data_IF_297661872989
#
_entry.id   IF_297661872989
#
_cell.length_a   1.000
_cell.length_b   1.000
_cell.length_c   1.000
_cell.angle_alpha   90.00
_cell.angle_beta   90.00
_cell.angle_gamma   90.00
#
_symmetry.space_group_name_H-M   'P 1'
#
loop_
_entity.id
_entity.type
_entity.pdbx_description
1 polymer ?
#
# COMPACT_ATOMS: atom_id res chain seq x y z
N UNK A 1 19.77 -14.22 33.01
CA UNK A 1 18.46 -14.34 33.71
C UNK A 1 17.38 -14.13 32.45
N UNK A 2 16.58 -15.32 32.39
CA UNK A 2 15.62 -15.62 31.42
C UNK A 2 14.47 -14.49 31.54
N UNK A 3 13.89 -13.87 30.67
CA UNK A 3 12.67 -13.18 30.97
C UNK A 3 11.42 -13.77 31.50
N UNK A 4 11.02 -13.60 32.48
CA UNK A 4 9.37 -13.89 33.24
C UNK A 4 8.55 -13.84 31.82
N UNK A 5 7.58 -14.74 31.53
CA UNK A 5 6.73 -14.86 30.42
C UNK A 5 5.68 -15.74 31.51
N UNK A 6 4.56 -15.84 30.61
CA UNK A 6 3.39 -16.61 30.93
C UNK A 6 3.69 -17.68 30.20
N UNK A 7 3.20 -18.88 30.91
CA UNK A 7 3.11 -20.01 30.21
C UNK A 7 1.85 -20.65 30.52
N UNK A 8 1.52 -21.48 29.60
CA UNK A 8 0.12 -22.05 29.82
C UNK A 8 0.66 -24.00 29.22
N UNK A 9 0.56 -24.87 30.40
CA UNK A 9 1.16 -26.35 30.79
C UNK A 9 -0.47 -27.02 30.39
N UNK A 10 -0.59 -28.02 29.07
CA UNK A 10 -1.48 -28.62 29.22
C UNK A 10 -1.19 -29.96 29.20
N UNK A 11 -1.72 -30.89 30.28
CA UNK A 11 -1.48 -32.16 30.22
C UNK A 11 -2.94 -32.95 30.82
N UNK A 12 -3.17 -34.65 30.52
CA UNK A 12 -3.94 -35.16 31.61
C UNK A 12 -3.32 -35.68 32.94
N UNK A 13 -2.32 -35.74 32.80
CA UNK A 13 -1.27 -36.09 34.19
C UNK A 13 -1.28 -34.62 34.94
N UNK A 14 -1.97 -35.03 36.35
CA UNK A 14 -2.00 -33.83 37.33
C UNK A 14 -0.80 -33.95 38.19
N UNK A 15 -0.19 -35.07 38.04
CA UNK A 15 1.64 -35.14 38.79
C UNK A 15 2.15 -34.65 38.00
N UNK A 16 2.12 -34.63 36.64
CA UNK A 16 3.58 -34.11 35.92
C UNK A 16 3.39 -32.59 35.56
N UNK A 17 1.60 -32.34 35.39
CA UNK A 17 1.35 -30.29 35.55
C UNK A 17 2.33 -29.91 36.33
N UNK A 18 2.31 -30.50 38.01
CA UNK A 18 2.75 -30.14 39.27
C UNK A 18 3.78 -29.84 39.21
N UNK A 19 4.49 -30.82 38.59
CA UNK A 19 6.10 -30.61 38.51
C UNK A 19 6.42 -29.90 37.33
N UNK A 20 6.06 -30.19 36.34
CA UNK A 20 6.61 -29.29 35.24
C UNK A 20 6.25 -27.48 35.58
N UNK A 21 4.94 -27.16 36.63
CA UNK A 21 4.78 -26.18 37.13
C UNK A 21 5.01 -25.72 37.89
N UNK A 22 5.67 -26.46 38.88
CA UNK A 22 7.29 -25.99 39.56
C UNK A 22 8.16 -25.59 39.54
N UNK A 23 8.83 -26.46 38.43
CA UNK A 23 9.99 -26.13 37.94
C UNK A 23 10.18 -24.65 37.12
N UNK A 24 8.94 -24.39 36.08
CA UNK A 24 9.00 -23.04 35.39
C UNK A 24 8.49 -21.65 36.57
N UNK A 25 8.19 -21.87 37.29
CA UNK A 25 7.87 -20.90 38.13
C UNK A 25 9.45 -20.58 38.91
N UNK A 26 10.32 -21.37 39.18
CA UNK A 26 11.36 -21.86 39.84
C UNK A 26 12.25 -20.66 38.92
N UNK A 27 12.28 -20.83 37.64
CA UNK A 27 12.69 -20.23 36.76
C UNK A 27 12.18 -18.80 37.10
N UNK A 28 10.40 -18.17 37.31
CA UNK A 28 10.48 -16.90 37.60
C UNK A 28 9.25 -16.60 36.44
N UNK A 29 8.70 -17.98 35.98
CA UNK A 29 7.59 -17.59 35.19
C UNK A 29 6.30 -17.66 35.78
N UNK A 30 5.34 -17.21 34.83
CA UNK A 30 3.75 -17.06 35.49
C UNK A 30 3.40 -18.53 34.66
N UNK A 31 2.72 -19.43 35.66
CA UNK A 31 2.72 -20.87 34.86
C UNK A 31 1.17 -21.09 35.28
N UNK A 32 0.24 -20.81 34.45
CA UNK A 32 -1.37 -21.66 34.88
C UNK A 32 -1.40 -23.02 33.95
N UNK A 33 -1.90 -24.03 34.94
CA UNK A 33 -1.98 -25.04 34.75
C UNK A 33 -3.52 -25.39 33.87
N UNK A 34 -3.59 -26.73 33.05
CA UNK A 34 -4.85 -27.01 32.68
C UNK A 34 -4.98 -28.25 32.33
N UNK A 35 -5.74 -29.33 32.75
CA UNK A 35 -5.80 -30.77 33.10
C UNK A 35 -6.35 -31.05 32.12
N UNK A 36 -6.28 -30.48 30.47
CA UNK A 36 -7.15 -31.04 29.55
C UNK A 36 -7.79 -29.60 27.76
N UNK A 37 -7.78 -30.12 27.14
CA UNK A 37 -8.37 -29.31 26.03
C UNK A 37 -9.40 -28.76 26.13
N UNK A 38 -9.95 -28.70 27.18
CA UNK A 38 -11.82 -28.28 26.92
C UNK A 38 -11.34 -27.14 28.13
N UNK A 39 -10.53 -27.17 29.13
CA UNK A 39 -10.06 -26.37 30.31
C UNK A 39 -8.79 -25.32 29.22
N UNK A 40 -8.32 -25.80 28.62
CA UNK A 40 -6.83 -25.10 27.28
C UNK A 40 -7.79 -24.07 26.68
N UNK A 41 -8.74 -24.34 26.68
CA UNK A 41 -9.50 -23.60 25.55
C UNK A 41 -10.29 -22.45 25.46
N UNK A 42 -10.66 -22.52 27.16
CA UNK A 42 -11.13 -21.48 28.26
C UNK A 42 -10.44 -20.40 28.79
N UNK A 43 -9.37 -20.95 28.86
CA UNK A 43 -7.80 -20.35 29.24
C UNK A 43 -7.33 -19.50 28.07
N UNK A 44 -7.34 -19.66 27.50
CA UNK A 44 -6.70 -19.07 25.80
C UNK A 44 -7.99 -18.12 25.41
N UNK A 45 -9.06 -18.37 25.79
CA UNK A 45 -10.28 -17.24 25.38
C UNK A 45 -10.30 -16.32 26.72
N UNK A 46 -9.95 -16.64 28.06
CA UNK A 46 -10.26 -15.53 28.64
C UNK A 46 -9.46 -14.70 29.06
N UNK A 47 -7.30 -14.92 29.02
CA UNK A 47 -6.25 -14.55 28.67
C UNK A 47 -5.39 -15.10 27.53
N UNK A 48 -4.33 -14.06 27.60
CA UNK A 48 -3.10 -13.75 26.87
C UNK A 48 -1.74 -14.94 27.06
N UNK A 49 -1.29 -15.81 26.79
CA UNK A 49 -0.17 -16.51 26.96
C UNK A 49 1.38 -16.37 25.90
N UNK A 50 2.36 -16.29 26.17
CA UNK A 50 3.78 -15.87 25.62
C UNK A 50 3.95 -17.48 25.06
N UNK A 51 3.57 -18.96 25.88
CA UNK A 51 3.78 -20.18 25.61
C UNK A 51 2.81 -21.14 25.60
N UNK A 52 2.73 -21.96 24.66
CA UNK A 52 1.77 -22.58 24.76
C UNK A 52 2.30 -24.75 25.27
N UNK A 53 2.50 -24.77 25.76
CA UNK A 53 3.08 -25.87 26.49
C UNK A 53 1.86 -27.63 26.65
N UNK A 54 1.86 -27.80 25.51
CA UNK A 54 0.90 -29.14 25.25
C UNK A 54 1.25 -30.25 24.91
N UNK A 55 0.08 -31.63 26.02
CA UNK A 55 0.26 -32.96 25.13
C UNK A 55 -0.23 -33.51 24.05
N UNK A 56 -0.04 -34.01 23.38
CA UNK A 56 -0.43 -34.67 22.54
C UNK A 56 -1.24 -35.43 22.54
N UNK A 57 -1.44 -36.55 23.88
CA UNK A 57 -2.11 -37.59 24.32
C UNK A 57 -2.80 -37.03 25.30
N UNK A 58 -4.13 -37.03 24.96
CA UNK A 58 -4.91 -36.28 26.29
C UNK A 58 -6.72 -37.05 25.93
N UNK A 59 -7.63 -37.74 26.77
CA UNK A 59 -8.26 -38.29 26.80
C UNK A 59 -9.43 -37.77 25.71
N UNK A 60 -9.76 -36.70 25.83
CA UNK A 60 -10.81 -36.09 25.20
C UNK A 60 -10.84 -35.34 23.53
N UNK A 61 -9.66 -34.91 23.54
CA UNK A 61 -9.17 -34.42 22.19
C UNK A 61 -7.75 -34.00 22.29
N UNK A 62 -7.15 -34.86 21.38
CA UNK A 62 -5.62 -34.80 21.12
C UNK A 62 -5.10 -32.95 20.92
N UNK A 63 -4.04 -33.16 21.61
CA UNK A 63 -2.91 -31.66 21.34
C UNK A 63 -3.15 -31.11 20.07
N UNK A 64 -2.72 -31.97 18.68
CA UNK A 64 -2.78 -31.71 17.70
C UNK A 64 -3.87 -30.49 17.34
N UNK A 65 -5.29 -30.96 17.59
CA UNK A 65 -6.71 -31.30 17.31
C UNK A 65 -6.58 -29.51 18.03
N UNK A 66 -6.30 -29.51 19.08
CA UNK A 66 -6.18 -28.13 20.36
C UNK A 66 -5.61 -27.06 19.52
N UNK A 67 -4.51 -27.26 19.04
CA UNK A 67 -3.27 -26.41 18.07
C UNK A 67 -4.02 -26.28 16.68
N UNK A 68 -4.83 -27.07 16.50
CA UNK A 68 -5.31 -26.74 14.82
C UNK A 68 -6.67 -25.44 15.13
N UNK A 69 -7.30 -25.62 16.36
CA UNK A 69 -8.65 -24.86 16.84
C UNK A 69 -7.78 -23.61 17.05
N UNK A 70 -6.70 -23.63 17.82
CA UNK A 70 -6.21 -22.42 18.18
C UNK A 70 -5.54 -21.67 17.04
N UNK A 71 -4.82 -22.32 16.05
CA UNK A 71 -4.82 -21.80 14.74
C UNK A 71 -5.62 -21.08 13.45
N UNK A 72 -7.14 -21.52 13.65
CA UNK A 72 -8.32 -21.84 13.09
C UNK A 72 -8.82 -20.36 13.49
N UNK A 73 -8.71 -20.35 14.82
CA UNK A 73 -9.48 -19.03 15.78
C UNK A 73 -8.92 -17.81 15.98
N UNK A 74 -7.44 -17.72 16.09
CA UNK A 74 -6.58 -16.86 16.75
C UNK A 74 -5.87 -16.32 15.80
N UNK A 75 -5.83 -14.94 15.47
CA UNK A 75 -4.88 -14.26 14.39
C UNK A 75 -3.30 -14.67 15.32
N UNK A 76 -2.42 -14.76 13.96
CA UNK A 76 -1.15 -15.45 14.33
C UNK A 76 -0.28 -14.75 14.94
N UNK A 77 -0.86 -13.37 15.50
CA UNK A 77 0.26 -12.26 15.48
C UNK A 77 -0.32 -12.27 17.16
N UNK A 78 -1.37 -13.22 18.06
CA UNK A 78 -1.87 -12.80 18.50
C UNK A 78 -1.64 -14.17 19.88
N UNK A 79 -1.08 -15.51 18.77
CA UNK A 79 -0.72 -16.54 19.13
C UNK A 79 0.25 -17.09 19.92
N UNK A 80 0.37 -17.69 21.34
CA UNK A 80 1.82 -17.88 22.45
C UNK A 80 2.28 -19.07 21.12
N UNK A 81 3.58 -18.97 21.63
CA UNK A 81 4.76 -20.17 20.76
C UNK A 81 4.08 -21.53 21.55
N UNK A 82 4.11 -22.53 20.61
CA UNK A 82 3.40 -23.54 20.75
C UNK A 82 4.48 -24.44 20.57
N UNK A 83 4.74 -25.26 21.99
CA UNK A 83 5.62 -26.30 22.63
C UNK A 83 4.75 -27.71 22.08
N UNK A 84 4.79 -28.52 21.81
CA UNK A 84 4.13 -30.15 21.92
C UNK A 84 5.10 -30.95 22.57
N UNK A 85 4.39 -31.73 23.52
CA UNK A 85 4.61 -32.87 24.23
C UNK A 85 4.20 -33.82 23.85
N UNK A 86 4.86 -35.24 23.33
CA UNK A 86 4.67 -36.81 22.89
C UNK A 86 5.01 -38.33 23.41
N UNK A 87 4.76 -38.82 24.15
CA UNK A 87 5.02 -40.02 24.14
C UNK A 87 5.61 -41.16 23.11
N UNK A 88 4.95 -40.68 22.00
CA UNK A 88 5.32 -41.06 20.76
C UNK A 88 5.72 -40.04 19.38
N UNK A 89 6.54 -40.12 19.66
CA UNK A 89 7.74 -38.58 18.84
C UNK A 89 7.43 -39.61 17.67
N UNK A 90 6.30 -39.95 16.49
CA UNK A 90 6.69 -40.83 15.03
C UNK A 90 7.26 -39.17 14.19
N UNK A 91 7.52 -39.48 13.60
CA UNK A 91 8.46 -38.15 12.33
C UNK A 91 7.02 -37.87 11.50
N UNK A 92 6.04 -38.60 11.58
CA UNK A 92 4.93 -37.65 10.72
C UNK A 92 3.80 -36.83 11.79
N UNK A 93 3.64 -37.03 12.93
CA UNK A 93 3.03 -36.25 14.66
C UNK A 93 3.68 -35.31 14.65
N UNK A 94 5.58 -35.31 14.24
CA UNK A 94 6.31 -33.31 14.69
C UNK A 94 6.36 -33.07 13.34
N UNK A 95 6.06 -33.85 12.05
CA UNK A 95 5.87 -33.14 10.86
C UNK A 95 4.46 -31.97 11.07
N UNK A 96 3.47 -33.18 11.47
CA UNK A 96 2.42 -32.25 11.18
C UNK A 96 2.02 -31.46 12.04
N UNK A 97 2.98 -31.46 13.75
CA UNK A 97 2.77 -30.17 14.32
C UNK A 97 3.45 -28.90 13.96
N UNK A 98 4.86 -29.18 13.46
CA UNK A 98 5.44 -28.14 12.68
C UNK A 98 4.22 -27.79 11.63
N UNK A 99 3.55 -28.17 10.77
CA UNK A 99 3.14 -27.51 10.04
C UNK A 99 2.48 -26.69 9.87
N UNK A 100 1.46 -27.04 11.40
CA UNK A 100 0.52 -26.25 12.01
C UNK A 100 1.28 -25.29 12.95
N UNK A 101 1.96 -25.13 13.29
CA UNK A 101 2.71 -23.43 13.76
C UNK A 101 3.16 -23.97 15.16
N UNK A 102 3.62 -25.09 15.38
CA UNK A 102 4.10 -25.60 17.00
C UNK A 102 6.00 -25.37 16.26
N UNK A 103 6.35 -24.47 17.32
CA UNK A 103 8.00 -24.42 17.53
C UNK A 103 8.65 -25.53 17.79
N UNK A 104 8.54 -26.37 18.59
CA UNK A 104 9.19 -26.98 19.24
C UNK A 104 8.46 -28.50 19.22
N UNK A 105 8.93 -29.72 19.43
CA UNK A 105 8.33 -30.55 20.38
C UNK A 105 9.34 -31.10 21.48
N UNK A 106 8.78 -31.89 22.52
CA UNK A 106 9.36 -32.89 23.43
C UNK A 106 8.77 -34.09 23.61
N UNK A 107 10.29 -35.11 23.39
CA UNK A 107 9.91 -36.61 23.22
C UNK A 107 9.70 -36.88 24.94
N UNK A 108 8.57 -37.62 25.59
CA UNK A 108 8.19 -38.27 26.58
C UNK A 108 9.15 -39.39 27.08
N UNK A 109 9.55 -40.02 27.60
CA UNK A 109 9.98 -39.36 28.96
C UNK A 109 11.47 -37.76 28.41
N UNK A 110 11.32 -36.58 29.62
CA UNK A 110 12.03 -35.68 29.07
C UNK A 110 12.75 -35.25 30.53
N UNK A 111 13.76 -34.64 30.34
CA UNK A 111 14.17 -34.29 31.72
C UNK A 111 13.87 -32.75 31.44
N UNK A 112 13.69 -32.40 33.20
CA UNK A 112 13.03 -30.73 33.42
C UNK A 112 13.95 -29.68 32.54
N UNK A 113 15.15 -29.88 32.59
CA UNK A 113 16.05 -29.38 32.50
C UNK A 113 16.17 -29.05 30.50
N UNK A 114 15.44 -29.81 29.60
CA UNK A 114 15.18 -29.88 28.70
C UNK A 114 13.81 -29.29 28.12
N UNK A 115 12.76 -28.91 28.95
CA UNK A 115 11.82 -28.23 29.14
C UNK A 115 11.75 -26.76 29.29
N UNK A 116 12.89 -26.37 30.42
CA UNK A 116 13.73 -25.03 30.75
C UNK A 116 14.13 -24.74 29.46
N UNK A 117 15.04 -25.26 28.39
CA UNK A 117 15.47 -24.84 27.48
C UNK A 117 14.52 -24.52 26.38
N UNK A 118 13.90 -25.57 26.12
CA UNK A 118 13.14 -25.09 25.05
C UNK A 118 12.20 -24.09 24.97
N UNK A 119 11.34 -23.90 26.51
CA UNK A 119 10.64 -22.76 27.16
C UNK A 119 11.05 -21.56 27.05
N UNK A 120 12.52 -21.34 27.21
CA UNK A 120 13.33 -20.35 27.16
C UNK A 120 13.44 -19.99 26.02
N UNK A 121 13.83 -20.77 24.88
CA UNK A 121 13.97 -20.49 23.28
C UNK A 121 12.66 -19.93 23.15
N UNK A 122 11.31 -20.99 23.09
CA UNK A 122 10.06 -19.91 22.69
C UNK A 122 9.66 -18.68 23.57
N UNK A 123 9.90 -18.21 24.78
CA UNK A 123 9.64 -17.12 25.16
C UNK A 123 10.82 -15.60 24.70
N UNK A 124 12.28 -16.37 24.20
CA UNK A 124 12.90 -15.41 23.74
C UNK A 124 12.35 -14.91 22.23
N UNK A 125 11.55 -15.93 20.97
CA UNK A 125 10.93 -15.71 20.30
C UNK A 125 10.16 -15.06 20.28
N UNK A 126 8.88 -15.13 21.13
CA UNK A 126 7.62 -14.38 21.44
C UNK A 126 8.46 -13.10 21.64
N UNK A 127 9.61 -12.45 22.63
CA UNK A 127 9.96 -11.60 22.89
C UNK A 127 10.01 -10.38 21.73
N UNK A 128 11.04 -11.25 20.62
CA UNK A 128 11.93 -10.74 19.66
C UNK A 128 10.55 -10.07 18.90
N UNK A 129 9.18 -11.17 18.38
CA UNK A 129 8.02 -10.81 17.75
C UNK A 129 7.73 -9.89 18.11
N UNK A 130 7.61 -9.76 19.65
CA UNK A 130 6.47 -8.00 20.95
C UNK A 130 7.26 -7.22 20.26
N UNK A 131 8.90 -7.31 20.03
CA UNK A 131 9.12 -5.84 20.31
C UNK A 131 9.56 -5.95 18.58
N UNK A 132 9.28 -6.85 18.00
CA UNK A 132 9.71 -6.42 16.15
C UNK A 132 8.02 -5.78 16.09
N UNK A 133 7.01 -6.01 16.49
CA UNK A 133 5.71 -5.49 16.40
C UNK A 133 6.03 -4.27 17.05
N UNK A 134 6.10 -3.83 17.87
CA UNK A 134 5.92 -2.79 19.14
C UNK A 134 6.46 -1.92 18.15
N UNK A 135 8.03 -2.20 18.00
CA UNK A 135 8.56 -0.88 17.04
C UNK A 135 8.15 -0.76 15.67
N UNK A 136 7.46 -1.73 14.87
CA UNK A 136 6.48 -1.42 13.56
C UNK A 136 5.31 -0.41 14.33
N UNK A 137 4.87 -0.64 15.10
CA UNK A 137 3.70 -0.25 15.85
C UNK A 137 3.75 1.74 16.16
N UNK A 138 5.12 1.62 16.67
CA UNK A 138 5.19 2.72 17.50
C UNK A 138 5.70 3.42 15.97
N UNK A 139 6.65 2.94 14.78
CA UNK A 139 6.83 3.20 13.52
C UNK A 139 5.71 4.07 12.92
N UNK A 140 4.63 2.99 12.45
CA UNK A 140 2.77 2.93 12.08
C UNK A 140 2.99 4.60 13.04
N UNK A 141 2.77 4.39 14.07
CA UNK A 141 1.92 5.99 15.06
C UNK A 141 2.64 7.13 14.33
N UNK A 142 3.89 7.40 14.66
CA UNK A 142 4.92 8.27 14.20
C UNK A 142 4.49 8.86 12.78
N UNK A 143 4.57 7.48 11.51
CA UNK A 143 4.64 8.03 10.28
C UNK A 143 2.87 8.02 9.97
N UNK A 144 2.22 7.48 10.40
CA UNK A 144 0.71 7.18 10.06
C UNK A 144 -0.15 8.06 10.05
N UNK A 145 0.36 9.81 10.87
CA UNK A 145 -0.42 10.51 11.42
C UNK A 145 -1.67 11.45 10.53
N UNK A 146 -1.70 11.22 9.24
CA UNK A 146 -2.72 11.47 8.08
C UNK A 146 -2.49 10.59 7.46
N UNK A 147 -2.46 9.09 7.36
CA UNK A 147 -2.62 8.26 5.90
C UNK A 147 -1.20 8.72 5.05
N UNK A 148 -0.17 9.32 5.31
CA UNK A 148 0.84 9.36 4.56
C UNK A 148 2.25 8.35 5.46
N UNK A 149 2.42 7.39 4.12
CA UNK A 149 2.92 5.90 4.58
C UNK A 149 4.68 5.99 3.72
N UNK A 150 5.89 6.35 4.49
CA UNK A 150 7.08 6.67 4.10
C UNK A 150 8.80 6.70 4.90
N UNK A 151 9.50 6.42 5.10
CA UNK A 151 10.37 6.25 5.81
C UNK A 151 11.60 6.94 4.45
N UNK A 152 11.53 7.48 3.09
CA UNK A 152 12.16 8.07 2.90
C UNK A 152 12.58 9.50 3.37
N UNK A 153 14.42 9.98 3.36
CA UNK A 153 14.08 10.76 4.02
C UNK A 153 13.93 12.25 3.09
N UNK A 154 13.88 11.68 1.80
CA UNK A 154 12.95 13.12 0.71
C UNK A 154 11.03 13.00 1.42
N UNK A 155 10.39 11.96 2.02
CA UNK A 155 9.33 11.94 2.12
C UNK A 155 9.39 12.80 3.38
N UNK A 156 10.18 12.23 4.39
CA UNK A 156 10.11 12.84 5.72
C UNK A 156 10.48 14.75 5.50
N UNK A 157 11.19 15.03 4.83
CA UNK A 157 11.30 16.41 4.56
C UNK A 157 10.24 17.27 3.88
N UNK A 158 9.11 16.41 3.11
CA UNK A 158 8.05 16.88 2.65
C UNK A 158 7.13 17.10 3.77
N UNK A 159 6.65 15.70 4.64
CA UNK A 159 6.18 15.92 5.99
C UNK A 159 6.80 16.96 7.00
N UNK A 160 8.10 17.06 7.35
CA UNK A 160 8.33 18.73 8.03
C UNK A 160 7.72 19.74 7.18
N UNK A 161 8.08 20.18 6.07
CA UNK A 161 7.36 20.97 5.48
C UNK A 161 5.70 21.55 5.51
N UNK A 162 5.41 20.31 5.41
CA UNK A 162 3.70 20.27 5.46
C UNK A 162 3.24 20.81 7.34
N UNK A 163 4.23 20.47 8.34
CA UNK A 163 3.99 20.64 9.46
C UNK A 163 4.57 21.95 9.81
N UNK A 164 5.49 22.93 9.23
CA UNK A 164 5.81 24.00 9.41
C UNK A 164 4.75 25.18 9.01
N UNK A 165 4.02 24.63 7.29
CA UNK A 165 3.46 25.43 6.98
C UNK A 165 2.05 25.38 7.60
N UNK A 166 1.89 24.51 8.31
CA UNK A 166 0.48 24.49 9.01
C UNK A 166 -0.39 25.51 9.62
N UNK A 167 0.47 25.80 10.51
CA UNK A 167 -0.15 27.03 11.33
C UNK A 167 -0.06 28.47 10.47
N UNK A 168 0.13 27.98 9.62
CA UNK A 168 0.04 29.76 8.42
C UNK A 168 -1.03 29.74 7.88
N UNK A 169 -1.55 31.05 7.50
CA UNK A 169 -2.52 31.25 6.37
C UNK A 169 -2.01 31.18 4.78
N UNK A 170 -0.59 30.93 4.99
CA UNK A 170 0.06 30.59 3.10
C UNK A 170 -0.48 30.12 2.43
N UNK A 171 -0.81 30.56 0.93
CA UNK A 171 -0.75 29.88 0.11
C UNK A 171 0.51 28.40 -0.09
N UNK A 172 -0.31 26.90 -0.43
CA UNK A 172 0.61 26.41 -0.24
C UNK A 172 0.67 25.55 -1.91
N UNK A 173 1.85 25.31 -2.80
CA UNK A 173 1.51 24.63 -3.84
C UNK A 173 2.35 23.08 -3.34
N UNK A 174 1.39 22.73 -4.18
CA UNK A 174 2.35 21.03 -3.94
C UNK A 174 2.50 20.40 -5.62
N UNK A 175 3.12 20.41 -5.72
CA UNK A 175 3.80 19.73 -7.08
C UNK A 175 4.59 17.95 -6.95
N UNK A 176 4.51 17.44 -8.19
CA UNK A 176 4.78 16.14 -8.24
C UNK A 176 4.03 15.13 -9.22
N UNK A 177 4.14 14.26 -9.33
CA UNK A 177 3.64 13.23 -10.75
C UNK A 177 2.39 12.60 -10.25
N UNK A 178 1.45 12.48 -10.97
CA UNK A 178 -0.09 11.61 -10.54
C UNK A 178 0.27 10.42 -9.79
N UNK A 179 -0.60 10.15 -8.63
CA UNK A 179 -0.42 9.19 -8.33
C UNK A 179 0.69 9.48 -6.62
N UNK A 180 1.36 10.44 -6.56
CA UNK A 180 2.26 10.48 -5.71
C UNK A 180 2.01 10.54 -4.25
N UNK A 181 0.86 11.06 -3.90
CA UNK A 181 -0.24 11.29 -2.76
C UNK A 181 -0.46 13.06 -2.30
N UNK A 182 -0.17 14.04 -3.02
CA UNK A 182 -0.47 15.44 -3.24
C UNK A 182 -2.17 15.89 -2.29
N UNK A 183 -2.88 14.67 -2.40
CA UNK A 183 -3.78 15.22 -1.24
C UNK A 183 -4.18 14.42 -0.30
N UNK A 184 -3.10 13.65 -0.10
CA UNK A 184 -2.82 12.89 1.32
C UNK A 184 -1.63 14.21 2.05
N UNK A 185 -0.96 14.92 1.55
CA UNK A 185 -0.03 15.86 1.60
C UNK A 185 -1.04 17.42 2.28
N UNK A 186 -1.92 17.96 1.66
CA UNK A 186 -2.80 18.62 1.99
C UNK A 186 -3.94 18.34 3.17
N UNK A 187 -4.48 17.17 2.74
CA UNK A 187 -5.05 16.88 4.02
C UNK A 187 -3.99 16.71 5.22
N UNK A 188 -3.16 16.51 5.40
CA UNK A 188 -1.93 16.88 6.51
C UNK A 188 -1.96 18.00 6.97
N UNK A 189 -1.76 19.25 6.03
CA UNK A 189 -1.43 20.41 5.94
C UNK A 189 -3.09 21.01 7.08
N UNK A 190 -3.92 20.49 6.25
CA UNK A 190 -5.64 21.17 7.35
C UNK A 190 -5.37 20.72 8.72
N UNK A 191 -5.30 19.04 9.00
CA UNK A 191 -5.66 18.81 9.85
C UNK A 191 -4.45 18.95 11.12
N UNK A 192 -3.67 19.24 10.68
CA UNK A 192 -2.12 20.19 11.52
C UNK A 192 -2.50 21.40 11.83
N UNK A 193 -3.60 22.22 10.80
CA UNK A 193 -3.66 23.65 11.12
C UNK A 193 -4.48 24.53 11.92
N UNK A 194 -4.49 25.19 12.77
CA UNK A 194 -5.10 25.80 13.81
C UNK A 194 -6.89 26.32 13.12
N UNK A 195 -6.91 25.43 11.79
CA UNK A 195 -8.18 25.42 11.01
C UNK A 195 -8.91 24.09 11.05
N UNK A 196 -8.06 22.68 11.66
CA UNK A 196 -8.59 21.79 11.81
C UNK A 196 -9.81 21.48 11.96
N UNK A 197 -10.59 21.99 12.66
CA UNK A 197 -12.33 21.71 12.91
C UNK A 197 -12.98 22.52 12.28
N UNK A 198 -12.49 23.34 11.00
CA UNK A 198 -13.20 23.75 9.88
C UNK A 198 -13.55 22.96 8.48
N UNK A 199 -14.25 23.55 7.74
CA UNK A 199 -14.23 22.38 6.67
C UNK A 199 -13.01 22.60 5.64
N UNK A 200 -12.74 21.42 5.45
CA UNK A 200 -11.82 20.98 4.37
C UNK A 200 -12.41 20.64 2.98
N UNK A 201 -12.79 21.71 2.07
CA UNK A 201 -13.24 21.69 0.63
C UNK A 201 -12.43 21.14 -0.48
N UNK A 202 -12.99 19.94 -1.22
CA UNK A 202 -11.48 19.51 -2.28
C UNK A 202 -12.46 19.62 -3.29
N UNK A 203 -11.83 19.96 -4.32
CA UNK A 203 -11.90 20.81 -6.11
C UNK A 203 -10.98 19.88 -6.77
N UNK A 204 -11.39 19.05 -7.46
CA UNK A 204 -10.72 18.35 -8.38
C UNK A 204 -10.42 19.64 -9.68
N UNK A 205 -9.88 20.28 -10.32
CA UNK A 205 -10.83 21.04 -11.82
C UNK A 205 -9.99 20.59 -13.22
N UNK A 206 -9.40 19.13 -13.22
CA UNK A 206 -9.50 18.08 -14.27
C UNK A 206 -10.78 17.36 -14.07
N UNK A 207 -11.88 16.99 -13.04
CA UNK A 207 -13.01 15.94 -12.87
C UNK A 207 -14.07 16.79 -13.42
N UNK A 208 -14.04 17.73 -13.25
CA UNK A 208 -15.33 18.66 -13.44
C UNK A 208 -15.44 19.71 -14.93
N UNK A 209 -15.47 19.26 -16.07
CA UNK A 209 -15.78 20.00 -17.26
C UNK A 209 -16.10 21.79 -16.90
N UNK A 210 -14.91 22.68 -17.92
CA UNK A 210 -14.69 23.79 -17.19
C UNK A 210 -15.84 24.94 -17.75
N UNK A 211 -16.15 24.62 -17.90
CA UNK A 211 -18.02 25.22 -18.12
C UNK A 211 -18.85 25.26 -16.69
N UNK A 212 -18.58 24.04 -16.28
CA UNK A 212 -19.35 23.70 -14.92
C UNK A 212 -18.41 24.60 -13.74
N UNK A 213 -17.10 24.20 -13.96
CA UNK A 213 -16.14 24.30 -13.16
C UNK A 213 -16.48 25.69 -12.17
N UNK A 214 -16.65 27.03 -12.98
CA UNK A 214 -16.67 28.08 -12.58
C UNK A 214 -17.98 28.19 -11.51
N UNK A 215 -18.96 27.43 -11.78
CA UNK A 215 -20.58 27.56 -11.22
C UNK A 215 -20.19 26.65 -9.96
N UNK A 216 -19.51 25.86 -9.76
CA UNK A 216 -18.64 24.61 -8.64
C UNK A 216 -18.11 25.51 -7.61
N UNK A 217 -16.99 26.71 -8.51
CA UNK A 217 -16.17 27.37 -7.50
C UNK A 217 -16.99 28.53 -6.98
N UNK A 218 -17.26 28.97 -7.99
CA UNK A 218 -18.12 30.64 -7.19
C UNK A 218 -19.61 30.44 -7.28
N UNK A 219 -19.96 29.48 -7.02
CA UNK A 219 -21.50 29.23 -7.43
C UNK A 219 -21.86 29.91 -8.08
N UNK A 220 -23.63 30.41 -8.56
CA UNK A 220 -24.24 30.71 -9.46
C UNK A 220 -25.81 31.10 -8.47
N UNK A 221 -26.69 32.81 -9.55
CA UNK A 221 -28.34 32.68 -9.25
C UNK A 221 -28.51 31.88 -9.85
N UNK A 222 -30.30 31.86 -9.63
CA UNK A 222 -31.06 31.81 -10.51
C UNK A 222 -31.20 32.19 -11.82
N UNK A 223 -31.08 31.44 -12.95
CA UNK A 223 -31.21 31.83 -13.96
C UNK A 223 -29.74 32.65 -14.51
N UNK A 224 -29.06 32.57 -13.90
CA UNK A 224 -27.34 33.04 -14.19
C UNK A 224 -27.21 31.99 -15.79
N UNK A 225 -27.53 31.03 -15.88
CA UNK A 225 -27.46 30.29 -17.23
C UNK A 225 -28.69 29.32 -17.54
N UNK A 226 -28.72 28.93 -18.86
CA UNK A 226 -29.51 27.85 -19.43
C UNK A 226 -29.28 26.23 -18.35
N UNK A 227 -30.24 26.35 -17.62
CA UNK A 227 -30.43 25.64 -16.22
C UNK A 227 -30.36 25.68 -14.70
N UNK A 228 -30.20 27.30 -14.59
CA UNK A 228 -30.30 27.40 -13.58
C UNK A 228 -31.49 27.49 -12.66
N UNK A 229 -32.18 26.75 -12.20
CA UNK A 229 -33.11 26.83 -11.50
C UNK A 229 -32.97 27.12 -10.46
N UNK A 230 -32.08 27.38 -9.88
CA UNK A 230 -32.36 27.48 -8.09
C UNK A 230 -31.05 27.76 -8.23
N UNK A 231 -30.81 29.21 -6.93
CA UNK A 231 -29.31 29.67 -6.45
C UNK A 231 -28.09 28.62 -5.61
N UNK A 232 -27.17 28.40 -5.83
CA UNK A 232 -26.44 27.68 -5.94
C UNK A 232 -24.90 28.10 -5.14
N UNK A 233 -24.90 27.97 -3.46
CA UNK A 233 -23.53 28.51 -3.27
C UNK A 233 -22.13 27.63 -4.46
N UNK A 234 -21.13 28.13 -3.81
CA UNK A 234 -19.93 27.70 -4.42
C UNK A 234 -18.87 27.65 -3.44
N UNK A 235 -18.00 26.44 -3.82
CA UNK A 235 -16.98 25.77 -3.17
C UNK A 235 -16.22 26.94 -2.01
N UNK A 236 -15.78 28.42 -2.96
CA UNK A 236 -15.56 29.22 -2.00
C UNK A 236 -16.39 29.56 -0.65
N UNK A 237 -17.51 30.10 -1.13
CA UNK A 237 -18.17 30.06 -0.30
C UNK A 237 -18.38 29.25 1.19
N UNK A 238 -18.42 27.20 0.55
CA UNK A 238 -18.62 26.91 1.52
C UNK A 238 -17.32 26.65 2.46
N UNK A 239 -16.02 26.97 1.99
CA UNK A 239 -14.67 27.14 2.72
C UNK A 239 -14.47 28.12 3.15
N UNK A 240 -15.75 29.05 3.24
CA UNK A 240 -15.54 29.91 4.71
C UNK A 240 -14.96 29.87 6.02
N UNK A 241 -13.68 30.55 6.30
CA UNK A 241 -13.13 30.24 7.44
C UNK A 241 -12.06 28.84 7.61
N UNK A 242 -12.43 28.46 6.52
CA UNK A 242 -11.74 27.00 6.56
C UNK A 242 -10.47 27.01 5.48
N UNK A 243 -10.26 25.31 4.49
CA UNK A 243 -9.41 25.03 3.78
C UNK A 243 -10.03 25.28 2.39
N UNK A 244 -9.68 25.15 1.27
CA UNK A 244 -10.31 25.03 0.16
C UNK A 244 -8.68 24.14 -0.44
N UNK A 245 -8.59 22.98 -0.93
CA UNK A 245 -7.88 21.73 -2.00
C UNK A 245 -8.34 22.15 -3.56
N UNK A 246 -7.44 22.87 -3.76
CA UNK A 246 -7.65 23.27 -5.47
C UNK A 246 -6.62 21.72 -6.41
N UNK A 247 -7.07 20.64 -6.66
CA UNK A 247 -5.93 19.73 -7.28
C UNK A 247 -6.02 19.78 -9.15
N UNK A 248 -5.12 19.68 -9.19
CA UNK A 248 -5.25 19.96 -10.78
C UNK A 248 -5.09 21.17 -11.59
N UNK A 249 -4.62 21.89 -10.71
CA UNK A 249 -5.09 23.45 -11.25
C UNK A 249 -4.07 23.99 -12.50
N UNK A 250 -3.03 23.28 -13.07
CA UNK A 250 -3.06 23.73 -14.02
C UNK A 250 -3.78 23.19 -15.79
N UNK A 251 -5.12 22.59 -15.01
CA UNK A 251 -5.97 22.43 -16.46
C UNK A 251 -7.12 23.00 -16.24
N UNK A 252 -6.77 24.82 -15.40
CA UNK A 252 -7.85 25.67 -15.51
C UNK A 252 -7.73 26.44 -16.30
N UNK A 253 -8.71 26.84 -17.22
CA UNK A 253 -8.85 27.86 -18.68
C UNK A 253 -8.38 29.64 -18.06
N UNK A 254 -8.01 30.30 -18.60
CA UNK A 254 -7.39 31.26 -18.80
C UNK A 254 -8.87 32.41 -18.09
N UNK A 255 -9.97 32.67 -18.19
CA UNK A 255 -11.19 32.34 -17.48
C UNK A 255 -11.09 32.77 -15.91
N UNK A 256 -11.32 31.59 -15.81
CA UNK A 256 -11.17 30.78 -14.20
C UNK A 256 -9.65 31.21 -13.37
N UNK A 257 -8.31 31.56 -14.03
CA UNK A 257 -7.48 31.47 -13.70
C UNK A 257 -7.41 33.39 -13.21
N UNK A 258 -8.06 34.06 -13.91
CA UNK A 258 -8.13 35.55 -13.45
C UNK A 258 -9.19 35.68 -12.43
N UNK A 259 -10.37 35.03 -12.62
CA UNK A 259 -11.05 34.73 -11.15
C UNK A 259 -10.61 34.26 -9.51
N UNK A 260 -10.00 33.55 -10.20
CA UNK A 260 -9.10 32.46 -8.79
C UNK A 260 -7.84 33.55 -8.48
N UNK A 261 -7.18 34.51 -9.64
CA UNK A 261 -6.26 35.38 -8.81
C UNK A 261 -6.67 36.69 -7.86
N UNK A 262 -8.22 36.79 -8.13
CA UNK A 262 -9.11 37.73 -7.53
C UNK A 262 -9.20 37.67 -6.11
N UNK A 263 -9.68 35.97 -6.36
CA UNK A 263 -10.20 35.90 -4.64
C UNK A 263 -9.05 35.41 -3.69
N UNK A 264 -7.48 35.02 -4.07
CA UNK A 264 -6.45 34.95 -3.81
C UNK A 264 -5.65 36.35 -3.43
N UNK A 265 -6.08 37.43 -4.26
CA UNK A 265 -5.55 38.69 -3.54
C UNK A 265 -6.39 39.88 -3.22
N UNK A 266 -7.95 39.66 -3.15
CA UNK A 266 -9.02 40.69 -2.34
C UNK A 266 -9.22 39.97 -1.94
N UNK A 267 -9.93 38.21 -2.11
CA UNK A 267 -10.45 37.33 -0.91
C UNK A 267 -12.04 37.63 -1.28
N UNK A 268 -12.54 38.23 -2.34
CA UNK A 268 -13.83 38.62 -2.85
C UNK A 268 -13.76 37.93 -4.25
N UNK A 269 -15.54 37.19 -4.53
CA UNK A 269 -15.84 37.00 -5.85
C UNK A 269 -16.95 37.24 -6.16
N UNK A 270 -17.56 36.66 -7.25
CA UNK A 270 -18.75 37.04 -7.62
C UNK A 270 -19.31 35.95 -7.82
N UNK A 271 -20.40 35.31 -7.54
CA UNK A 271 -21.54 34.46 -7.92
C UNK A 271 -21.59 34.87 -9.63
N UNK A 272 -22.18 33.81 -10.39
CA UNK A 272 -22.38 33.54 -12.11
C UNK A 272 -23.70 34.32 -11.75
N UNK A 273 -23.98 35.11 -12.57
CA UNK A 273 -24.98 36.40 -12.74
C UNK A 273 -25.44 36.92 -11.70
N UNK A 274 -24.79 36.68 -10.48
CA UNK A 274 -25.46 37.77 -9.36
C UNK A 274 -24.00 39.17 -9.51
N UNK A 275 -24.64 40.25 -9.01
CA UNK A 275 -24.43 41.87 -9.15
C UNK A 275 -23.45 42.24 -7.33
N UNK A 276 -23.63 41.00 -6.89
CA UNK A 276 -22.84 41.38 -5.07
C UNK A 276 -21.66 40.34 -5.55
N UNK A 277 -20.79 41.29 -4.88
CA UNK A 277 -19.20 40.38 -4.52
C UNK A 277 -19.50 39.90 -3.31
N UNK A 278 -19.31 38.69 -2.88
CA UNK A 278 -18.90 37.99 -1.84
C UNK A 278 -17.52 37.68 -0.87
N UNK A 279 -17.11 38.40 -0.09
CA UNK A 279 -16.10 38.13 0.76
C UNK A 279 -15.82 36.99 1.32
N UNK A 280 -14.75 36.20 1.32
CA UNK A 280 -13.73 35.22 2.11
C UNK A 280 -13.04 34.91 2.95
N UNK A 281 -12.72 34.14 3.50
CA UNK A 281 -11.52 34.04 4.60
C UNK A 281 -11.29 32.48 4.50
N UNK A 282 -10.45 31.88 3.22
CA UNK A 282 -10.04 30.74 2.69
C UNK A 282 -8.53 30.59 2.62
N UNK A 283 -8.36 29.56 3.39
CA UNK A 283 -6.80 29.23 3.22
C UNK A 283 -6.50 28.15 2.03
N UNK A 284 -5.65 28.72 0.91
CA UNK A 284 -5.76 27.80 0.00
C UNK A 284 -4.82 26.76 -0.37
N UNK A 285 -4.94 25.40 -0.51
CA UNK A 285 -3.79 24.69 -0.97
C UNK A 285 -4.39 23.85 -2.46
N UNK A 286 -2.65 24.57 -3.19
CA UNK A 286 -2.88 23.99 -4.75
C UNK A 286 -2.53 22.95 -5.04
N UNK A 287 -2.77 22.08 -6.14
CA UNK A 287 -1.95 20.69 -6.71
C UNK A 287 -1.87 20.91 -7.66
N UNK A 288 -0.72 20.37 -8.38
CA UNK A 288 -0.56 20.09 -9.94
C UNK A 288 0.20 19.08 -10.05
N UNK A 289 0.51 18.60 -11.65
CA UNK A 289 1.32 17.56 -11.53
C UNK A 289 2.10 17.91 -13.26
N UNK A 290 1.55 19.54 -13.68
CA UNK A 290 2.40 19.94 -14.56
C UNK A 290 3.42 21.26 -14.23
N UNK A 291 4.28 21.22 -15.17
CA UNK A 291 4.88 21.98 -14.83
C UNK A 291 4.85 23.44 -15.43
N UNK A 292 4.09 24.05 -14.47
CA UNK A 292 3.24 25.54 -13.98
C UNK A 292 4.78 26.98 -14.74
N UNK A 293 5.72 27.21 -14.28
CA UNK A 293 6.75 27.50 -14.74
C UNK A 293 6.90 27.45 -16.31
N UNK A 294 7.11 26.45 -16.86
CA UNK A 294 6.88 26.33 -18.32
C UNK A 294 5.76 26.58 -18.85
N UNK A 295 4.58 26.71 -18.40
CA UNK A 295 2.65 26.86 -18.45
C UNK A 295 3.12 28.34 -18.59
N UNK A 296 3.62 28.65 -18.02
CA UNK A 296 3.87 30.63 -17.63
C UNK A 296 4.64 31.18 -19.18
N UNK A 297 6.15 30.78 -19.28
CA UNK A 297 6.32 31.00 -20.42
C UNK A 297 5.70 30.35 -21.63
N UNK A 298 5.21 29.54 -21.95
CA UNK A 298 4.00 29.21 -22.97
C UNK A 298 2.47 30.28 -23.16
N UNK A 299 2.41 31.15 -22.30
CA UNK A 299 1.19 31.58 -22.12
C UNK A 299 -0.03 31.29 -22.11
N UNK A 300 -0.11 29.61 -21.64
CA UNK A 300 -1.16 29.09 -20.76
C UNK A 300 -1.31 29.24 -18.96
N UNK A 301 -0.71 29.68 -18.48
CA UNK A 301 -0.86 30.11 -17.18
C UNK A 301 -0.31 31.30 -16.72
N UNK A 302 -1.52 32.28 -15.99
CA UNK A 302 -1.32 33.46 -15.73
C UNK A 302 -0.41 33.96 -14.79
N UNK A 303 0.78 34.33 -15.25
CA UNK A 303 1.90 34.70 -14.21
C UNK A 303 1.43 35.31 -13.23
N UNK A 304 1.04 36.30 -12.87
CA UNK A 304 0.80 36.59 -11.31
C UNK A 304 -0.12 35.68 -10.61
N UNK A 305 -0.56 34.36 -11.18
CA UNK A 305 -1.67 33.70 -10.41
C UNK A 305 -0.32 32.51 -10.01
N UNK A 306 0.56 32.36 -10.74
CA UNK A 306 2.03 31.61 -10.39
C UNK A 306 2.39 32.06 -8.86
N UNK A 307 2.71 33.21 -9.17
CA UNK A 307 3.38 33.35 -7.88
C UNK A 307 2.37 33.70 -6.71
N UNK A 308 1.38 34.10 -6.87
CA UNK A 308 0.09 34.13 -6.02
C UNK A 308 0.32 32.66 -5.24
N UNK A 309 0.42 31.61 -5.84
CA UNK A 309 0.01 29.95 -5.43
C UNK A 309 1.02 29.64 -5.23
N UNK A 310 2.84 29.82 -5.65
CA UNK A 310 4.01 29.22 -5.15
C UNK A 310 4.42 30.78 -4.01
N UNK A 311 3.53 30.28 -3.31
CA UNK A 311 4.14 31.01 -1.90
C UNK A 311 5.06 30.04 -1.19
N UNK A 312 4.93 29.03 -0.97
CA UNK A 312 5.66 27.82 -0.56
C UNK A 312 5.13 27.03 -1.19
N UNK A 313 6.19 26.46 -1.92
CA UNK A 313 6.05 25.13 -2.44
C UNK A 313 6.84 23.85 -2.10
N UNK A 314 6.10 22.58 -2.03
CA UNK A 314 5.61 21.38 -1.71
C UNK A 314 6.03 20.43 -2.96
N UNK A 315 7.18 20.24 -3.24
CA UNK A 315 7.75 19.02 -4.13
C UNK A 315 7.19 17.75 -3.43
N UNK A 316 6.58 16.47 -4.17
CA UNK A 316 6.47 15.65 -3.57
C UNK A 316 7.32 14.64 -4.78
N UNK A 317 8.42 13.81 -4.60
CA UNK A 317 9.48 12.88 -5.56
C UNK A 317 8.62 11.83 -5.76
N UNK A 318 8.71 11.32 -6.90
CA UNK A 318 8.21 10.20 -7.62
C UNK A 318 8.91 8.85 -6.82
N UNK A 319 7.77 7.69 -6.76
CA UNK A 319 7.98 6.59 -6.28
C UNK A 319 9.82 6.35 -6.54
N UNK A 320 9.90 6.18 -7.85
CA UNK A 320 11.22 5.99 -8.43
C UNK A 320 12.27 5.88 -7.53
N UNK A 321 12.21 7.19 -7.01
CA UNK A 321 13.24 8.32 -6.23
C UNK A 321 12.93 8.26 -4.67
N UNK A 322 12.19 7.00 -4.67
CA UNK A 322 12.19 6.56 -2.90
C UNK A 322 11.75 5.17 -2.48
N UNK A 323 12.43 4.12 -3.31
CA UNK A 323 12.38 3.20 -3.48
C UNK A 323 11.96 2.32 -1.77
N UNK A 324 13.15 2.87 -1.30
CA UNK A 324 13.18 2.28 0.18
C UNK A 324 11.84 2.77 0.97
N UNK A 325 10.81 3.46 0.30
CA UNK A 325 9.70 3.03 0.67
C UNK A 325 8.94 1.92 0.49
N UNK A 326 8.88 1.34 -0.60
CA UNK A 326 8.40 0.42 -1.17
C UNK A 326 7.93 -0.54 -0.15
N UNK A 327 8.96 -1.12 0.96
CA UNK A 327 8.37 -2.46 1.82
C UNK A 327 7.37 -2.02 2.63
N UNK A 328 7.06 -0.40 3.15
CA UNK A 328 6.26 -0.08 4.15
C UNK A 328 5.28 0.08 3.34
N UNK A 329 4.98 0.30 2.17
CA UNK A 329 4.34 1.16 1.45
C UNK A 329 3.40 -0.16 1.11
N UNK A 330 4.12 -1.57 0.61
CA UNK A 330 3.84 -2.76 0.31
C UNK A 330 3.11 -3.31 1.78
N UNK A 331 3.44 -3.58 2.81
CA UNK A 331 2.63 -4.20 4.09
C UNK A 331 1.83 -3.60 4.21
N UNK A 332 1.35 -1.79 4.06
CA UNK A 332 0.37 -1.28 4.48
C UNK A 332 -0.42 -1.31 3.39
N UNK A 333 -0.72 -1.95 2.77
CA UNK A 333 -1.50 -2.12 1.42
C UNK A 333 -1.93 -3.44 1.66
N UNK A 334 -0.98 -3.86 1.96
CA UNK A 334 -1.38 -5.60 2.14
C UNK A 334 -2.27 -5.85 3.07
N UNK A 335 -2.13 -4.98 4.15
CA UNK A 335 -2.75 -5.17 5.32
C UNK A 335 -4.21 -4.73 5.26
N UNK A 336 -4.32 -3.46 4.48
CA UNK A 336 -5.19 -2.79 4.24
C UNK A 336 -6.27 -3.75 3.28
N UNK A 337 -5.83 -4.23 2.29
CA UNK A 337 -6.57 -4.84 1.60
C UNK A 337 -7.25 -6.47 2.17
N UNK A 338 -6.14 -6.71 2.85
CA UNK A 338 -6.53 -8.24 3.22
C UNK A 338 -7.81 -7.91 4.16
N UNK A 339 -7.97 -6.78 4.67
CA UNK A 339 -8.79 -6.56 6.51
C UNK A 339 -9.83 -6.09 5.18
N UNK A 340 -10.39 -5.41 4.30
CA UNK A 340 -10.92 -4.79 3.67
C UNK A 340 -11.96 -6.45 2.93
N UNK A 341 -11.14 -7.26 2.59
CA UNK A 341 -11.53 -8.41 1.58
C UNK A 341 -12.14 -9.49 2.30
N UNK A 342 -11.71 -9.61 3.91
CA UNK A 342 -11.55 -10.46 4.25
C UNK A 342 -10.86 -11.66 3.91
N UNK A 343 -10.05 -11.51 3.34
CA UNK A 343 -9.02 -12.41 2.70
C UNK A 343 -7.82 -12.55 3.84
N UNK A 344 -7.50 -13.75 4.03
CA UNK A 344 -5.99 -13.53 5.11
C UNK A 344 -4.99 -13.89 4.01
N UNK A 345 -3.37 -13.10 4.79
CA UNK A 345 -2.39 -13.26 3.87
C UNK A 345 -1.09 -13.19 5.09
N UNK A 346 -0.69 -14.33 5.04
CA UNK A 346 0.45 -14.43 5.91
C UNK A 346 1.59 -14.13 5.28
N UNK A 347 2.05 -14.22 4.16
CA UNK A 347 3.35 -14.06 3.59
C UNK A 347 3.07 -13.40 2.14
N UNK A 348 4.27 -12.76 2.19
CA UNK A 348 4.91 -12.16 1.06
C UNK A 348 5.73 -12.92 0.13
N UNK A 349 5.84 -13.73 -0.82
CA UNK A 349 7.56 -14.31 -1.53
C UNK A 349 8.59 -13.28 -1.32
N UNK A 350 9.76 -13.38 -1.26
CA UNK A 350 10.74 -12.92 -0.99
C UNK A 350 11.05 -12.27 -2.44
N UNK A 351 10.54 -13.03 -3.43
CA UNK A 351 10.42 -12.79 -5.18
C UNK A 351 10.02 -11.05 -5.44
N UNK A 352 8.68 -11.12 -4.26
CA UNK A 352 7.92 -9.88 -4.66
C UNK A 352 8.67 -8.67 -4.77
N UNK A 353 9.07 -8.36 -3.88
CA UNK A 353 9.23 -7.15 -2.75
C UNK A 353 10.94 -6.82 -4.24
N UNK A 354 11.82 -7.36 -4.90
CA UNK A 354 12.56 -7.29 -5.30
C UNK A 354 12.26 -6.77 -6.66
N UNK A 355 11.59 -7.60 -7.55
CA UNK A 355 10.55 -6.96 -8.08
C UNK A 355 9.53 -5.71 -8.09
N UNK A 356 8.98 -5.44 -7.34
CA UNK A 356 8.29 -3.58 -6.83
C UNK A 356 9.21 -3.02 -6.98
N UNK A 357 10.79 -3.08 -6.22
CA UNK A 357 11.83 -2.23 -6.07
C UNK A 357 12.80 -2.07 -7.86
N UNK A 358 12.33 -2.60 -8.65
CA UNK A 358 12.95 -2.88 -9.52
C UNK A 358 11.82 -1.94 -10.36
N UNK A 359 10.80 -2.03 -10.47
CA UNK A 359 9.84 -1.24 -10.88
C UNK A 359 9.62 0.64 -11.21
N UNK A 360 9.38 0.85 -12.14
CA UNK A 360 9.58 2.34 -12.38
C UNK A 360 8.57 3.08 -11.64
N UNK A 361 7.48 2.36 -11.69
CA UNK A 361 6.09 2.90 -11.08
C UNK A 361 5.82 4.15 -11.80
N UNK A 362 5.37 4.39 -12.96
CA UNK A 362 4.81 5.74 -13.70
C UNK A 362 3.50 5.93 -12.59
N UNK A 363 2.75 5.23 -13.04
CA UNK A 363 1.29 5.37 -11.81
C UNK A 363 2.11 5.97 -10.17
N UNK A 364 3.03 5.73 -9.84
CA UNK A 364 3.22 6.05 -8.47
C UNK A 364 2.55 5.17 -7.37
N UNK A 365 2.00 5.52 -6.16
CA UNK A 365 1.77 4.92 -5.02
C UNK A 365 0.78 4.42 -5.65
N UNK A 366 -0.22 5.22 -6.48
CA UNK A 366 -1.71 4.67 -6.70
C UNK A 366 -1.31 3.68 -7.72
N UNK A 367 -0.86 3.50 -8.35
CA UNK A 367 -0.29 2.20 -9.48
C UNK A 367 0.36 0.77 -8.38
N UNK A 368 1.22 1.71 -7.21
CA UNK A 368 1.35 0.16 -6.53
C UNK A 368 0.47 -0.03 -5.80
N UNK A 369 -0.59 0.77 -5.03
CA UNK A 369 -1.75 0.13 -4.51
C UNK A 369 -2.78 -0.44 -5.21
N UNK A 370 -2.99 -0.35 -6.20
CA UNK A 370 -3.96 -1.19 -6.99
C UNK A 370 -3.42 -2.55 -7.41
N UNK A 371 -1.78 -2.46 -7.72
CA UNK A 371 -0.96 -4.11 -8.05
C UNK A 371 -1.60 -4.49 -6.41
N UNK A 372 -1.26 -4.12 -5.43
CA UNK A 372 -1.11 -5.05 -4.29
C UNK A 372 -2.88 -5.66 -3.87
N UNK A 373 -3.32 -4.74 -4.54
CA UNK A 373 -5.20 -4.49 -4.32
C UNK A 373 -5.30 -5.81 -5.05
N UNK A 374 -5.13 -6.01 -6.67
CA UNK A 374 -4.99 -7.15 -7.34
C UNK A 374 -4.66 -8.43 -7.04
N UNK A 375 -3.06 -8.08 -6.62
CA UNK A 375 -2.84 -9.08 -5.70
C UNK A 375 -3.09 -9.83 -4.77
N UNK A 376 -3.53 -9.56 -3.74
CA UNK A 376 -4.50 -9.90 -2.57
C UNK A 376 -6.01 -10.41 -3.12
N UNK A 377 -6.77 -9.50 -3.89
CA UNK A 377 -8.08 -10.36 -4.44
C UNK A 377 -7.93 -11.54 -5.32
N UNK A 378 -6.77 -11.37 -6.36
CA UNK A 378 -6.77 -12.63 -7.23
C UNK A 378 -5.75 -14.14 -6.42
N UNK A 379 -5.30 -13.40 -5.08
CA UNK A 379 -4.62 -14.58 -4.35
C UNK A 379 -5.53 -15.78 -4.11
N UNK A 380 -5.25 -17.18 -4.53
CA UNK A 380 -6.16 -18.16 -4.03
C UNK A 380 -5.32 -18.95 -3.12
N UNK A 381 -4.47 -18.28 -2.37
CA UNK A 381 -3.07 -19.05 -1.11
C UNK A 381 -3.28 -18.12 -0.39
N UNK A 382 -2.85 -18.33 1.01
CA UNK A 382 -2.58 -17.21 1.61
C UNK A 382 -1.59 -16.23 1.60
N UNK A 383 -0.59 -16.52 0.55
CA UNK A 383 0.74 -16.08 0.18
C UNK A 383 0.75 -14.84 -1.22
N UNK A 384 0.91 -13.78 -1.23
CA UNK A 384 1.34 -13.33 -2.68
C UNK A 384 2.74 -13.99 -3.12
N UNK A 385 2.59 -14.40 -4.14
CA UNK A 385 3.56 -14.85 -5.38
C UNK A 385 4.37 -13.43 -6.09
N UNK A 386 5.51 -13.55 -6.52
CA UNK A 386 5.76 -12.97 -7.54
C UNK A 386 5.15 -12.67 -8.94
N UNK A 387 4.53 -13.71 -9.75
CA UNK A 387 3.06 -13.83 -10.10
C UNK A 387 2.27 -13.28 -10.66
N UNK A 388 1.75 -13.25 -9.03
CA UNK A 388 0.11 -12.39 -8.68
C UNK A 388 0.48 -10.42 -8.97
N UNK A 389 2.40 -10.19 -8.76
CA UNK A 389 2.63 -8.62 -9.01
C UNK A 389 2.77 -8.62 -10.20
N UNK A 390 3.49 -9.65 -11.33
CA UNK A 390 4.15 -9.10 -12.45
C UNK A 390 3.08 -9.34 -13.51
N UNK A 391 1.80 -10.04 -13.34
CA UNK A 391 0.90 -9.59 -14.03
C UNK A 391 0.54 -8.36 -14.71
N UNK A 392 0.87 -6.81 -14.07
CA UNK A 392 0.32 -6.12 -13.82
C UNK A 392 1.77 -5.04 -14.46
N UNK A 393 2.34 -5.55 -15.08
CA UNK A 393 3.01 -4.10 -16.11
C UNK A 393 2.07 -3.68 -16.57
N UNK A 394 1.97 -2.09 -16.78
CA UNK A 394 1.59 -2.08 -18.22
C UNK A 394 1.48 -2.53 -19.41
N UNK A 395 0.34 -3.17 -19.91
CA UNK A 395 0.63 -3.82 -21.25
C UNK A 395 2.15 -3.50 -22.22
N UNK A 396 3.18 -3.89 -21.90
CA UNK A 396 3.95 -3.75 -22.56
C UNK A 396 3.33 -3.69 -23.36
N UNK A 397 2.58 -2.81 -24.53
CA UNK A 397 2.52 -2.07 -26.02
C UNK A 397 3.70 -1.94 -26.28
N UNK A 398 4.57 -3.05 -25.94
CA UNK A 398 5.67 -2.79 -27.50
C UNK A 398 5.24 -3.41 -28.70
N UNK A 399 3.87 -2.72 -28.85
CA UNK A 399 4.02 -2.04 -30.44
C UNK A 399 5.11 -1.41 -30.82
N UNK A 400 5.67 -1.94 -31.29
CA UNK A 400 7.43 -1.21 -31.69
C UNK A 400 6.58 -0.01 -32.46
N UNK A 401 7.08 0.71 -32.01
CA UNK A 401 6.32 2.41 -32.39
C UNK A 401 6.65 2.08 -33.83
N UNK A 402 5.49 2.32 -35.07
CA UNK A 402 5.72 2.49 -36.33
C UNK A 402 7.05 3.36 -36.55
N UNK A 403 7.76 2.54 -37.11
CA UNK A 403 9.38 3.75 -37.18
C UNK A 403 8.86 4.95 -38.38
N UNK A 404 7.69 4.94 -38.96
CA UNK A 404 6.96 6.09 -39.73
C UNK A 404 5.49 6.64 -39.82
N UNK A 405 4.94 7.20 -40.50
CA UNK A 405 3.53 7.43 -40.51
C UNK A 405 3.56 7.22 -42.33
N UNK A 406 4.32 6.30 -42.89
CA UNK A 406 4.28 6.23 -44.15
C UNK A 406 3.77 4.66 -44.42
N UNK A 407 2.68 4.43 -44.77
CA UNK A 407 2.32 3.02 -44.97
C UNK A 407 3.38 1.85 -45.39
N UNK A 408 4.07 2.32 -46.53
CA UNK A 408 4.63 1.05 -46.92
C UNK A 408 6.47 1.04 -46.32
N UNK A 409 6.53 2.03 -45.36
CA UNK A 409 7.92 2.31 -44.66
C UNK A 409 7.39 1.09 -43.12
N UNK A 410 6.50 0.91 -42.55
CA UNK A 410 5.79 0.50 -41.48
C UNK A 410 5.40 -1.20 -42.44
N UNK A 411 5.10 -1.64 -43.76
CA UNK A 411 5.46 -3.31 -43.89
C UNK A 411 6.60 -3.53 -44.08
N UNK A 412 7.10 -2.72 -45.04
CA UNK A 412 9.02 -3.42 -45.06
C UNK A 412 9.19 -3.76 -43.58
N UNK A 413 9.15 -2.28 -42.48
CA UNK A 413 9.82 -2.72 -41.23
C UNK A 413 9.17 -4.02 -40.30
N UNK A 414 8.15 -3.81 -40.79
CA UNK A 414 7.53 -5.42 -39.74
C UNK A 414 7.48 -6.47 -40.74
N UNK A 415 8.04 -6.71 -41.85
CA UNK A 415 8.19 -8.04 -42.32
C UNK A 415 9.83 -8.51 -42.03
N UNK A 416 10.39 -7.57 -42.19
CA UNK A 416 11.91 -7.37 -41.79
C UNK A 416 11.56 -7.95 -40.63
N UNK A 417 11.24 -7.39 -39.68
CA UNK A 417 11.22 -7.85 -38.19
C UNK A 417 10.97 -9.01 -38.02
N UNK A 418 9.76 -9.55 -38.79
CA UNK A 418 9.12 -10.75 -38.50
C UNK A 418 9.94 -11.82 -38.97
N UNK A 419 10.70 -11.43 -39.92
CA UNK A 419 11.74 -12.72 -40.59
C UNK A 419 13.01 -12.76 -39.69
N UNK A 420 13.60 -11.74 -39.14
CA UNK A 420 14.43 -11.60 -37.90
C UNK A 420 14.19 -12.53 -36.54
N UNK A 421 12.94 -12.03 -36.13
CA UNK A 421 12.54 -12.65 -34.84
C UNK A 421 12.17 -14.15 -35.41
N UNK A 422 11.89 -14.48 -36.44
CA UNK A 422 11.54 -15.94 -36.91
C UNK A 422 12.81 -16.81 -36.89
N UNK A 423 13.84 -16.34 -37.51
CA UNK A 423 15.69 -16.62 -37.31
C UNK A 423 16.35 -16.96 -35.92
N UNK A 424 15.87 -15.58 -35.37
CA UNK A 424 16.26 -15.87 -34.04
C UNK A 424 16.12 -17.50 -33.32
N UNK A 425 14.54 -17.03 -33.45
CA UNK A 425 13.61 -18.20 -32.63
C UNK A 425 14.14 -19.85 -33.24
N UNK A 426 14.42 -19.82 -34.24
CA UNK A 426 14.51 -20.92 -34.61
C UNK A 426 16.15 -21.66 -34.88
N UNK A 427 17.18 -20.63 -34.04
CA UNK A 427 18.25 -21.07 -33.82
C UNK A 427 19.39 -20.38 -35.56
N UNK A 428 18.58 -20.00 -36.44
CA UNK A 428 19.04 -20.17 -37.87
C UNK A 428 18.74 -20.87 -39.04
N UNK A 429 17.59 -21.76 -38.29
CA UNK A 429 17.18 -23.21 -39.56
C UNK A 429 15.74 -22.42 -40.31
N UNK A 430 16.54 -22.01 -41.44
CA UNK A 430 15.74 -21.59 -42.39
C UNK A 430 14.08 -22.62 -42.50
N UNK A 431 13.99 -23.50 -42.55
CA UNK A 431 13.20 -24.34 -42.65
C UNK A 431 11.65 -24.58 -41.27
N UNK A 432 12.20 -24.31 -39.96
CA UNK A 432 11.58 -24.00 -38.56
C UNK A 432 11.68 -22.73 -39.03
N UNK A 433 12.02 -21.56 -39.07
CA UNK A 433 11.67 -20.30 -38.98
C UNK A 433 10.56 -20.33 -40.53
N UNK A 434 10.52 -20.66 -41.10
CA UNK A 434 9.35 -20.83 -42.53
C UNK A 434 7.99 -21.15 -41.76
N UNK A 435 8.40 -22.71 -41.55
CA UNK A 435 7.12 -22.55 -40.03
C UNK A 435 6.50 -22.24 -39.31
N UNK A 436 7.23 -21.12 -38.53
CA UNK A 436 6.90 -20.29 -37.50
C UNK A 436 6.25 -18.80 -38.18
N UNK A 437 7.04 -18.60 -38.98
CA UNK A 437 5.95 -17.90 -39.59
C UNK A 437 4.60 -18.21 -40.84
N UNK A 438 4.40 -19.49 -40.82
CA UNK A 438 2.99 -20.13 -41.51
C UNK A 438 3.52 -19.45 -43.18
N UNK A 439 4.62 -19.80 -43.54
CA UNK A 439 5.07 -19.50 -45.08
C UNK A 439 5.83 -20.43 -45.68
N UNK A 440 6.43 -20.44 -46.58
CA UNK A 440 7.01 -21.59 -47.27
C UNK A 440 8.38 -20.81 -47.66
N UNK A 441 9.31 -22.11 -47.39
CA UNK A 441 10.70 -21.74 -47.49
C UNK A 441 11.29 -21.25 -48.64
N UNK A 442 10.67 -20.96 -49.82
CA UNK A 442 11.34 -20.23 -51.31
C UNK A 442 10.23 -19.02 -50.98
N UNK A 443 8.81 -18.49 -50.22
CA UNK A 443 9.22 -17.29 -49.79
C UNK A 443 9.57 -16.99 -48.66
N UNK A 444 10.59 -17.26 -47.38
CA UNK A 444 11.17 -17.13 -46.99
C UNK A 444 12.83 -17.13 -47.52
N UNK A 445 13.11 -17.37 -48.51
CA UNK A 445 13.82 -16.91 -49.29
C UNK A 445 14.02 -15.86 -50.28
N UNK A 446 13.26 -15.45 -50.43
CA UNK A 446 12.82 -14.39 -50.82
C UNK A 446 13.00 -12.94 -50.15
N UNK A 447 12.34 -13.20 -48.54
CA UNK A 447 12.33 -12.20 -48.17
C UNK A 447 13.69 -12.02 -47.41
N UNK A 448 14.15 -13.21 -46.88
CA UNK A 448 15.88 -12.82 -46.84
C UNK A 448 16.49 -12.07 -47.67
N UNK A 449 16.62 -12.13 -49.27
CA UNK A 449 17.38 -11.42 -49.97
C UNK A 449 16.50 -10.18 -50.55
N UNK A 450 15.29 -10.31 -50.23
CA UNK A 450 15.04 -8.81 -50.43
C UNK A 450 15.20 -7.64 -49.12
N UNK A 451 15.35 -8.43 -47.98
CA UNK A 451 15.89 -7.47 -47.09
C UNK A 451 17.15 -8.11 -46.40
N UNK A 452 18.17 -8.45 -47.25
CA UNK A 452 19.80 -8.90 -47.07
C UNK A 452 20.07 -9.65 -45.74
N UNK A 453 18.86 -10.19 -45.18
CA UNK A 453 18.92 -10.53 -43.84
C UNK A 453 20.11 -11.99 -44.19
N UNK A 454 21.12 -12.11 -42.85
CA UNK A 454 21.84 -13.80 -43.56
C UNK A 454 21.96 -15.33 -42.79
#
# INVERSE_FOLDING_TARGET
MTPAGSVLLVDDEDKLLKSLGRALRSEGHRVVEATGASAARRLLSDQTFDVLVVDNLMPDVTGLDLIRDLVSSTPESERPQILMMTAHATIESAIEAMKLGALDFLQKPFEIDELLVVVARALEHQRLRTQHRYLISELDEEFNHYGIVGRSRAMQEVIERAELVADTKSTVLITGETGTGKELVARAIHDRSAQRTMPLIRVNCAAIPETLLESELFGHVRGAFTGATATKKGKFALADGGTIFLDEIGTMGALLQAKLLRVLQEREFEPLGAERTERVDVRVIAATNRDLHQMVAEARFEEDLYYRLNVIPIHIPPLRERREDIPVLLEHFVRKHAQRTGRRIDRVEDGVLAALQQYEWPGNVRELENTIERAVVLSTSHVITARSVTTVGPPTSTTPALPSLRLHQNVEWAERETVRRALDQSGGVKKDAAELMGISQRALSYYLAKYRIE
#
